data_IF_614379744243
#
_entry.id   IF_614379744243
#
_cell.length_a   1.000
_cell.length_b   1.000
_cell.length_c   1.000
_cell.angle_alpha   90.00
_cell.angle_beta   90.00
_cell.angle_gamma   90.00
#
_symmetry.space_group_name_H-M   'P 1'
#
loop_
_entity.id
_entity.type
_entity.pdbx_description
1 polymer ?
#
# COMPACT_ATOMS: atom_id res chain seq x y z
N UNK A 1 29.16 -52.37 -36.45
CA UNK A 1 28.28 -51.49 -36.13
C UNK A 1 28.15 -51.34 -34.26
N UNK A 2 27.73 -49.63 -34.00
CA UNK A 2 28.09 -49.10 -32.96
C UNK A 2 29.37 -49.12 -32.05
N UNK A 3 30.03 -48.50 -31.56
CA UNK A 3 28.96 -47.02 -30.75
C UNK A 3 30.20 -45.79 -30.86
N UNK A 4 29.85 -44.74 -30.87
CA UNK A 4 29.97 -43.42 -30.74
C UNK A 4 29.30 -42.20 -30.84
N UNK A 5 28.31 -42.24 -29.91
CA UNK A 5 27.77 -40.59 -29.78
C UNK A 5 26.73 -40.89 -28.47
N UNK A 6 27.41 -40.19 -27.39
CA UNK A 6 27.49 -39.84 -25.98
C UNK A 6 28.41 -38.90 -25.09
N UNK A 7 28.77 -37.49 -25.90
CA UNK A 7 29.21 -36.10 -24.28
C UNK A 7 29.07 -34.86 -25.16
N UNK A 8 28.04 -34.82 -25.98
CA UNK A 8 27.62 -33.42 -25.99
C UNK A 8 26.25 -33.01 -25.54
N UNK A 9 25.53 -33.56 -24.69
CA UNK A 9 24.31 -33.16 -24.37
C UNK A 9 24.57 -33.14 -22.85
N UNK A 10 25.08 -33.65 -22.05
CA UNK A 10 25.25 -33.25 -20.52
C UNK A 10 25.90 -31.55 -20.18
N UNK A 11 26.97 -31.36 -20.91
CA UNK A 11 27.71 -30.47 -21.20
C UNK A 11 26.68 -28.79 -21.14
N UNK A 12 26.04 -29.26 -22.20
CA UNK A 12 24.79 -27.99 -22.99
C UNK A 12 23.90 -27.77 -21.38
N UNK A 13 23.52 -29.41 -20.76
CA UNK A 13 22.47 -29.33 -19.66
C UNK A 13 23.46 -28.82 -19.04
N UNK A 14 24.38 -28.56 -18.13
CA UNK A 14 25.02 -28.34 -17.11
C UNK A 14 24.97 -26.48 -16.94
N UNK A 15 26.27 -26.39 -18.63
CA UNK A 15 25.82 -25.02 -18.64
C UNK A 15 24.53 -23.92 -18.52
N UNK A 16 23.07 -25.04 -19.33
CA UNK A 16 21.82 -23.93 -19.09
C UNK A 16 21.03 -23.98 -17.48
N UNK A 17 21.76 -24.97 -16.47
CA UNK A 17 21.53 -25.06 -15.28
C UNK A 17 21.83 -24.33 -14.62
N UNK A 18 23.59 -23.74 -14.85
CA UNK A 18 23.94 -22.73 -14.34
C UNK A 18 23.83 -21.56 -14.76
N UNK A 19 23.29 -21.27 -15.72
CA UNK A 19 22.98 -19.68 -16.03
C UNK A 19 21.27 -19.36 -15.59
N UNK A 20 20.32 -20.20 -15.58
CA UNK A 20 19.27 -20.43 -14.76
C UNK A 20 19.39 -20.29 -13.57
N UNK A 21 19.99 -20.62 -12.90
CA UNK A 21 20.07 -20.95 -11.12
C UNK A 21 20.81 -19.02 -11.01
N UNK A 22 21.79 -18.66 -11.82
CA UNK A 22 22.47 -17.39 -11.95
C UNK A 22 21.75 -16.05 -12.20
N UNK A 23 20.56 -16.36 -12.74
CA UNK A 23 19.57 -15.43 -13.57
C UNK A 23 18.66 -15.45 -11.90
N UNK A 24 18.45 -17.02 -11.57
CA UNK A 24 17.33 -16.73 -10.37
C UNK A 24 18.22 -15.98 -9.29
N UNK A 25 19.32 -16.39 -8.91
CA UNK A 25 19.58 -15.75 -7.60
C UNK A 25 19.89 -14.02 -8.04
N UNK A 26 20.35 -13.08 -9.25
CA UNK A 26 20.34 -12.08 -9.87
C UNK A 26 19.13 -11.43 -9.62
N UNK A 27 17.95 -12.46 -9.47
CA UNK A 27 16.43 -12.04 -9.37
C UNK A 27 16.13 -11.55 -8.09
N UNK A 28 16.59 -12.99 -7.09
CA UNK A 28 16.72 -12.62 -6.05
C UNK A 28 17.45 -11.49 -4.78
N UNK A 29 18.95 -11.09 -5.50
CA UNK A 29 19.28 -10.26 -4.98
C UNK A 29 18.48 -9.02 -5.53
N UNK A 30 18.27 -8.86 -6.60
CA UNK A 30 17.41 -7.48 -7.01
C UNK A 30 15.73 -7.06 -6.22
N UNK A 31 14.95 -8.30 -5.59
CA UNK A 31 14.19 -8.76 -4.53
C UNK A 31 14.85 -7.98 -3.38
N UNK A 32 15.86 -8.63 -2.52
CA UNK A 32 15.93 -8.38 -1.53
C UNK A 32 16.23 -6.95 -1.55
N UNK A 33 16.96 -6.09 -2.35
CA UNK A 33 17.35 -4.73 -2.26
C UNK A 33 16.20 -3.75 -2.23
N UNK A 34 14.82 -4.45 -3.13
CA UNK A 34 13.73 -3.52 -2.90
C UNK A 34 12.65 -3.94 -1.62
N UNK A 35 13.22 -5.08 -1.07
CA UNK A 35 11.85 -5.03 0.33
C UNK A 35 13.00 -5.45 2.08
N UNK A 36 13.86 -5.46 1.27
CA UNK A 36 14.74 -5.92 3.16
C UNK A 36 14.88 -4.71 3.91
N UNK A 37 13.22 -4.67 5.13
CA UNK A 37 13.25 -4.03 5.69
C UNK A 37 12.55 -5.19 7.17
N UNK A 38 13.38 -4.71 8.02
CA UNK A 38 13.77 -5.11 9.10
C UNK A 38 12.97 -5.00 10.62
N UNK A 39 12.27 -5.48 11.44
CA UNK A 39 11.33 -4.87 12.25
C UNK A 39 11.98 -5.01 13.64
N UNK A 40 12.11 -4.06 14.15
CA UNK A 40 12.74 -4.09 15.76
C UNK A 40 12.13 -4.46 16.71
N UNK A 41 12.89 -5.69 17.21
CA UNK A 41 12.78 -6.19 18.91
C UNK A 41 11.58 -6.24 19.69
N UNK A 42 11.53 -4.53 20.36
CA UNK A 42 10.31 -4.36 20.89
C UNK A 42 8.83 -4.93 19.92
N UNK A 43 8.94 -4.26 18.97
CA UNK A 43 7.79 -5.22 17.69
C UNK A 43 7.16 -6.53 17.71
N UNK A 44 8.36 -7.08 17.68
CA UNK A 44 8.77 -8.37 17.51
C UNK A 44 8.08 -9.12 19.13
N UNK A 45 8.69 -8.53 19.97
CA UNK A 45 8.40 -8.98 21.56
C UNK A 45 6.47 -9.29 21.74
N UNK A 46 5.94 -7.66 21.07
CA UNK A 46 4.61 -7.36 21.33
C UNK A 46 3.95 -8.49 20.68
N UNK A 47 4.26 -8.56 19.51
CA UNK A 47 3.76 -9.50 19.00
C UNK A 47 3.59 -10.65 18.93
N UNK A 48 4.65 -11.44 19.67
CA UNK A 48 5.20 -13.05 19.66
C UNK A 48 4.40 -12.94 20.96
N UNK A 49 3.65 -12.04 22.31
CA UNK A 49 3.35 -12.01 23.80
C UNK A 49 1.80 -12.07 23.22
N UNK A 50 1.35 -11.37 22.18
CA UNK A 50 0.06 -11.21 22.02
C UNK A 50 -0.21 -12.75 20.66
N UNK A 51 0.71 -13.36 20.76
CA UNK A 51 0.43 -15.10 19.75
C UNK A 51 0.16 -15.50 21.07
N UNK A 52 0.66 -15.72 22.32
CA UNK A 52 0.77 -16.13 23.16
C UNK A 52 2.31 -17.30 23.22
N UNK A 53 3.16 -17.17 22.37
CA UNK A 53 4.16 -17.63 22.04
C UNK A 53 4.96 -17.18 23.67
N UNK A 54 6.23 -18.09 24.33
CA UNK A 54 6.18 -20.02 23.77
C UNK A 54 4.95 -20.74 24.76
N UNK A 55 4.18 -20.37 24.63
CA UNK A 55 3.06 -21.03 25.55
C UNK A 55 2.75 -22.44 24.88
N UNK A 56 2.52 -23.59 25.87
CA UNK A 56 2.66 -25.22 25.10
C UNK A 56 3.80 -25.49 24.56
N UNK A 57 2.98 -26.50 23.85
CA UNK A 57 4.63 -26.97 22.78
C UNK A 57 3.97 -26.88 21.23
N UNK A 58 3.29 -26.07 20.80
CA UNK A 58 3.26 -25.37 19.42
C UNK A 58 4.31 -25.38 18.70
N UNK A 59 4.41 -25.33 17.57
CA UNK A 59 5.09 -24.57 16.21
C UNK A 59 4.98 -23.62 15.89
N UNK A 60 6.24 -22.75 16.00
CA UNK A 60 5.95 -21.32 15.39
C UNK A 60 6.96 -21.61 13.85
N UNK A 61 6.45 -20.52 12.83
CA UNK A 61 7.70 -20.72 11.75
C UNK A 61 7.43 -19.09 11.35
N UNK A 62 8.72 -18.31 10.77
CA UNK A 62 8.85 -17.09 10.27
C UNK A 62 9.36 -16.89 8.51
N UNK A 63 8.11 -17.13 7.56
CA UNK A 63 7.88 -17.76 6.19
C UNK A 63 8.88 -16.53 5.65
N UNK A 64 9.41 -15.54 6.05
CA UNK A 64 10.35 -14.28 5.07
C UNK A 64 11.57 -13.95 6.38
N UNK A 65 11.68 -14.84 6.72
CA UNK A 65 12.76 -15.00 7.72
C UNK A 65 13.71 -13.45 7.98
N UNK A 66 14.32 -12.92 6.77
CA UNK A 66 15.01 -11.83 6.59
C UNK A 66 16.63 -12.55 7.29
N UNK A 67 16.62 -10.81 8.55
CA UNK A 67 17.93 -11.36 9.46
C UNK A 67 17.54 -12.26 10.71
N UNK A 68 16.50 -12.83 10.50
CA UNK A 68 16.22 -13.61 11.71
C UNK A 68 15.73 -12.73 13.21
N UNK A 69 15.31 -11.69 13.21
CA UNK A 69 15.21 -11.01 14.26
C UNK A 69 13.93 -11.58 15.02
N UNK A 70 12.76 -11.91 14.49
CA UNK A 70 11.16 -12.95 14.69
C UNK A 70 11.55 -14.28 15.41
N UNK A 71 12.85 -15.22 14.20
CA UNK A 71 12.95 -16.15 15.46
C UNK A 71 14.19 -15.88 16.53
N UNK A 72 14.49 -15.17 16.31
CA UNK A 72 15.86 -14.76 17.65
C UNK A 72 14.83 -14.67 18.99
N UNK A 73 13.97 -13.91 18.72
CA UNK A 73 13.24 -13.21 19.84
C UNK A 73 12.28 -14.60 20.47
N UNK A 74 11.91 -14.96 19.22
CA UNK A 74 10.96 -16.54 19.49
C UNK A 74 11.92 -17.66 20.16
N UNK A 75 13.45 -17.73 19.99
CA UNK A 75 14.27 -18.71 20.36
C UNK A 75 14.29 -18.68 21.46
N UNK A 76 14.58 -17.16 21.98
CA UNK A 76 15.34 -16.52 23.45
C UNK A 76 13.99 -16.75 24.01
N UNK A 77 13.00 -16.64 23.72
CA UNK A 77 11.67 -17.22 24.66
C UNK A 77 11.32 -18.30 25.10
N UNK A 78 11.07 -19.11 23.89
CA UNK A 78 11.25 -20.57 23.95
C UNK A 78 12.26 -20.94 25.08
N UNK A 79 13.62 -20.95 24.98
CA UNK A 79 14.88 -21.35 25.85
C UNK A 79 14.54 -21.03 26.94
N UNK A 80 14.23 -19.83 27.12
CA UNK A 80 13.98 -19.42 28.91
C UNK A 80 12.44 -20.18 29.49
N UNK A 81 11.27 -20.12 29.02
CA UNK A 81 10.29 -21.63 29.01
C UNK A 81 10.48 -22.87 28.86
N UNK A 82 12.19 -23.27 29.13
CA UNK A 82 11.85 -24.69 29.00
C UNK A 82 13.19 -24.71 29.76
N UNK A 83 13.97 -25.99 30.06
CA UNK A 83 15.10 -26.58 30.96
C UNK A 83 16.27 -26.36 30.13
N UNK A 84 17.13 -26.06 30.71
CA UNK A 84 18.97 -26.14 29.94
C UNK A 84 18.95 -27.06 29.29
N UNK A 85 19.37 -26.85 27.88
CA UNK A 85 19.62 -28.17 27.06
C UNK A 85 18.80 -28.53 26.31
N UNK A 86 17.68 -28.09 26.38
CA UNK A 86 16.03 -27.93 25.34
C UNK A 86 16.55 -27.98 23.71
N UNK A 87 16.46 -28.86 23.32
CA UNK A 87 16.86 -29.22 21.62
C UNK A 87 15.24 -28.09 20.48
N UNK A 88 15.24 -27.07 20.08
CA UNK A 88 14.44 -26.52 20.21
C UNK A 88 14.00 -26.80 18.26
N UNK A 89 14.74 -27.70 17.89
CA UNK A 89 14.43 -28.29 16.39
C UNK A 89 12.62 -28.94 16.60
N UNK A 90 12.17 -28.03 15.10
CA UNK A 90 11.37 -28.46 15.16
C UNK A 90 9.66 -27.66 15.83
N UNK A 91 10.41 -27.04 16.99
CA UNK A 91 9.53 -26.16 17.60
C UNK A 91 9.36 -24.77 16.86
N UNK A 92 10.28 -24.06 16.15
CA UNK A 92 10.88 -22.93 15.54
C UNK A 92 11.44 -23.03 14.30
N UNK A 93 10.81 -22.40 13.04
CA UNK A 93 11.56 -22.54 11.73
C UNK A 93 11.71 -21.34 11.05
N UNK A 94 12.52 -21.47 9.85
CA UNK A 94 12.75 -19.73 9.61
C UNK A 94 12.56 -19.88 7.64
N UNK A 95 12.16 -19.40 7.28
CA UNK A 95 12.36 -19.66 5.15
C UNK A 95 12.60 -18.20 5.30
N UNK A 96 13.96 -17.75 4.68
CA UNK A 96 14.70 -16.86 3.49
C UNK A 96 14.57 -17.65 2.39
N UNK A 97 14.34 -16.16 1.44
CA UNK A 97 14.57 -16.89 -0.23
C UNK A 97 16.51 -16.54 -0.56
N UNK A 98 16.75 -15.13 0.24
CA UNK A 98 18.08 -14.72 0.20
C UNK A 98 19.32 -15.23 0.84
N UNK A 99 20.19 -15.60 -0.05
CA UNK A 99 21.47 -16.76 0.66
C UNK A 99 22.20 -16.23 1.90
N UNK A 100 22.22 -14.62 1.96
CA UNK A 100 23.37 -13.55 2.44
C UNK A 100 22.15 -13.84 3.94
N UNK A 101 21.03 -13.17 3.52
CA UNK A 101 20.16 -12.80 4.66
C UNK A 101 19.97 -14.23 5.55
N UNK A 102 19.64 -15.28 4.77
CA UNK A 102 19.55 -16.80 5.48
C UNK A 102 20.91 -16.82 6.24
N UNK A 103 21.91 -16.85 5.90
CA UNK A 103 23.22 -16.64 6.99
C UNK A 103 23.04 -15.59 7.99
N UNK A 104 22.90 -14.29 7.77
CA UNK A 104 22.21 -13.44 9.17
C UNK A 104 21.86 -14.21 10.04
N UNK A 105 20.85 -14.36 9.36
CA UNK A 105 19.20 -14.82 10.80
C UNK A 105 19.95 -16.30 11.16
N UNK A 106 20.64 -17.62 10.25
CA UNK A 106 21.10 -18.76 11.13
C UNK A 106 22.49 -17.91 12.23
N UNK A 107 23.46 -16.82 11.87
CA UNK A 107 24.06 -16.52 12.83
C UNK A 107 23.71 -15.57 13.50
N UNK A 108 22.30 -15.20 13.76
CA UNK A 108 21.97 -14.43 14.70
C UNK A 108 21.11 -15.60 16.05
N UNK A 109 20.67 -16.93 15.39
CA UNK A 109 19.92 -18.00 16.34
C UNK A 109 20.96 -18.40 17.20
N UNK A 110 22.10 -18.80 16.11
CA UNK A 110 23.63 -19.52 17.08
C UNK A 110 23.65 -18.85 17.87
N UNK A 111 23.78 -17.21 18.10
CA UNK A 111 24.48 -16.36 19.45
C UNK A 111 23.34 -16.67 20.17
N UNK A 112 22.07 -16.77 20.01
CA UNK A 112 20.81 -16.97 21.27
C UNK A 112 21.56 -18.60 22.07
N UNK A 113 21.75 -19.45 20.55
CA UNK A 113 21.96 -20.77 21.37
C UNK A 113 23.20 -20.71 22.34
N UNK A 114 23.99 -19.90 21.86
CA UNK A 114 25.36 -19.69 22.43
C UNK A 114 25.43 -18.96 23.83
N UNK A 115 24.80 -17.67 24.03
CA UNK A 115 24.75 -16.64 25.35
C UNK A 115 23.59 -18.42 26.16
N UNK A 116 23.11 -19.35 25.92
CA UNK A 116 22.15 -20.14 26.61
C UNK A 116 23.29 -21.66 27.19
N UNK A 117 24.30 -21.45 26.44
CA UNK A 117 25.24 -22.80 27.04
C UNK A 117 25.51 -23.71 26.09
N UNK A 118 25.30 -23.19 24.56
CA UNK A 118 25.52 -24.40 23.68
C UNK A 118 26.64 -24.08 23.14
N UNK A 119 27.51 -25.20 22.67
CA UNK A 119 28.70 -24.96 22.23
C UNK A 119 28.62 -24.23 20.58
N UNK A 120 29.75 -23.44 20.10
CA UNK A 120 29.24 -22.69 18.91
C UNK A 120 29.17 -23.75 17.93
N UNK A 121 30.13 -24.80 17.89
CA UNK A 121 29.50 -25.70 16.42
C UNK A 121 28.55 -26.34 16.55
N UNK A 122 27.48 -26.49 17.78
CA UNK A 122 26.04 -27.09 17.92
C UNK A 122 24.96 -25.96 17.59
N UNK A 123 25.39 -25.18 18.45
CA UNK A 123 24.84 -23.62 18.32
C UNK A 123 24.75 -23.38 16.36
N UNK A 124 25.62 -23.47 15.97
CA UNK A 124 25.62 -23.65 14.48
C UNK A 124 24.39 -24.82 13.58
N UNK A 125 25.26 -25.42 13.84
CA UNK A 125 24.02 -26.94 13.62
C UNK A 125 22.62 -26.82 13.56
N UNK A 126 22.82 -26.70 15.10
CA UNK A 126 20.32 -25.94 15.23
C UNK A 126 20.29 -25.24 14.44
N UNK A 127 21.32 -24.13 14.36
CA UNK A 127 20.37 -22.67 13.56
C UNK A 127 20.67 -23.24 12.04
N UNK A 128 21.51 -23.61 11.90
CA UNK A 128 21.30 -24.38 9.79
C UNK A 128 19.78 -25.19 9.71
N UNK A 129 19.52 -26.28 11.29
CA UNK A 129 18.35 -27.18 10.73
C UNK A 129 16.98 -25.90 10.75
N UNK A 130 17.46 -25.36 11.43
CA UNK A 130 16.18 -24.59 11.70
C UNK A 130 15.60 -22.88 10.82
N UNK A 131 16.59 -22.84 9.93
CA UNK A 131 16.62 -21.66 9.39
C UNK A 131 16.58 -22.23 7.69
N UNK A 132 15.83 -22.31 6.65
CA UNK A 132 15.98 -23.12 5.24
C UNK A 132 16.00 -22.10 4.62
N UNK A 133 17.18 -21.35 3.66
CA UNK A 133 17.41 -20.88 2.34
C UNK A 133 16.57 -21.56 0.97
N UNK A 134 15.08 -21.06 1.27
CA UNK A 134 14.25 -22.07 -0.10
C UNK A 134 13.19 -20.99 0.14
N UNK A 135 12.22 -20.75 -1.11
CA UNK A 135 11.34 -19.55 -1.13
C UNK A 135 10.41 -20.65 -0.69
N UNK A 136 9.85 -19.59 0.00
CA UNK A 136 8.01 -20.15 1.08
C UNK A 136 6.97 -19.81 -0.18
N UNK A 137 7.12 -19.18 -1.42
CA UNK A 137 5.80 -19.44 -2.13
C UNK A 137 5.76 -20.56 -2.81
N UNK A 138 6.61 -20.76 -3.20
CA UNK A 138 6.69 -21.55 -4.64
C UNK A 138 7.32 -23.30 -3.37
N UNK A 139 8.00 -23.15 -2.61
CA UNK A 139 8.50 -24.88 -2.15
C UNK A 139 7.69 -24.93 -0.66
N UNK A 140 7.03 -23.67 0.05
CA UNK A 140 6.64 -24.08 1.47
C UNK A 140 4.98 -24.93 1.25
N UNK A 141 4.98 -25.89 2.33
CA UNK A 141 4.04 -26.31 2.64
C UNK A 141 3.23 -26.08 2.16
N UNK A 142 1.67 -27.18 1.41
CA UNK A 142 0.48 -26.77 0.65
C UNK A 142 -0.77 -27.26 2.07
N UNK A 143 -0.16 -27.74 2.95
CA UNK A 143 -0.96 -28.08 3.74
C UNK A 143 -0.38 -27.28 5.56
N UNK A 144 -1.54 -27.16 6.71
CA UNK A 144 -1.18 -26.71 7.41
C UNK A 144 -0.14 -27.43 8.20
N UNK A 145 0.67 -26.89 8.96
CA UNK A 145 1.81 -27.16 9.71
C UNK A 145 2.31 -26.91 10.75
N UNK A 146 1.95 -25.33 11.07
CA UNK A 146 2.45 -24.74 12.25
C UNK A 146 1.00 -24.34 12.80
N UNK A 147 1.09 -23.91 14.37
CA UNK A 147 0.44 -23.27 15.11
C UNK A 147 0.73 -21.99 15.00
N UNK A 148 1.63 -21.40 15.27
CA UNK A 148 1.67 -19.93 15.36
C UNK A 148 2.92 -19.57 13.81
N UNK A 149 2.43 -18.68 13.00
CA UNK A 149 2.83 -18.08 11.71
C UNK A 149 3.54 -16.67 12.57
N UNK A 150 4.45 -16.24 12.32
CA UNK A 150 4.72 -14.88 12.75
C UNK A 150 6.25 -14.31 12.16
N UNK A 151 5.86 -12.87 11.52
CA UNK A 151 6.96 -12.67 10.67
C UNK A 151 6.93 -10.95 10.22
N UNK A 152 7.34 -10.39 8.94
CA UNK A 152 7.57 -9.66 8.44
C UNK A 152 7.08 -9.46 7.06
N UNK A 153 6.28 -9.78 6.15
CA UNK A 153 7.09 -10.49 4.76
C UNK A 153 6.86 -8.87 3.85
N UNK A 154 7.54 -9.56 2.99
CA UNK A 154 7.79 -8.69 1.89
C UNK A 154 6.91 -7.92 1.03
N UNK A 155 6.79 -6.06 1.54
CA UNK A 155 5.63 -5.47 0.60
C UNK A 155 6.47 -4.74 -0.48
N UNK A 156 5.75 -5.65 -1.78
CA UNK A 156 5.79 -4.96 -3.14
C UNK A 156 5.23 -5.04 -4.07
N UNK A 157 4.90 -4.52 -4.69
CA UNK A 157 4.12 -4.30 -5.79
C UNK A 157 4.46 -5.57 -6.77
N UNK A 158 3.33 -6.74 -7.46
CA UNK A 158 3.74 -7.47 -8.61
C UNK A 158 4.32 -6.77 -9.61
N UNK A 159 4.18 -5.94 -10.76
CA UNK A 159 4.58 -4.81 -11.12
C UNK A 159 6.20 -4.46 -11.24
N UNK A 160 6.77 -4.33 -9.96
CA UNK A 160 8.32 -4.15 -9.67
C UNK A 160 8.67 -5.73 -8.94
N UNK A 161 8.37 -6.65 -8.76
CA UNK A 161 8.69 -8.02 -8.72
C UNK A 161 9.80 -8.10 -10.02
N UNK A 162 10.90 -8.98 -9.92
CA UNK A 162 11.69 -9.41 -11.13
C UNK A 162 10.64 -10.78 -12.27
N UNK A 163 10.53 -10.44 -13.05
CA UNK A 163 9.53 -11.60 -14.32
C UNK A 163 9.58 -12.57 -14.20
N UNK A 164 10.80 -13.11 -13.89
CA UNK A 164 11.33 -14.75 -13.55
C UNK A 164 10.65 -14.91 -12.36
N UNK A 165 10.51 -14.62 -11.37
CA UNK A 165 10.11 -14.87 -9.94
C UNK A 165 8.55 -14.48 -10.00
N UNK A 166 8.19 -13.63 -11.11
CA UNK A 166 6.68 -13.10 -11.03
C UNK A 166 6.11 -13.93 -11.80
N UNK A 167 6.69 -14.52 -12.66
CA UNK A 167 5.90 -15.72 -13.93
C UNK A 167 6.43 -17.48 -12.81
N UNK A 168 7.01 -17.16 -12.08
CA UNK A 168 7.62 -18.74 -10.94
C UNK A 168 6.46 -18.45 -10.60
N UNK A 169 5.86 -17.41 -9.22
CA UNK A 169 4.71 -16.91 -8.08
C UNK A 169 3.48 -17.15 -8.88
N UNK A 170 3.45 -16.52 -10.01
CA UNK A 170 1.89 -16.97 -11.33
C UNK A 170 1.12 -18.42 -11.20
N UNK A 171 2.16 -19.48 -10.71
CA UNK A 171 1.61 -21.08 -10.60
C UNK A 171 1.47 -21.46 -9.12
N UNK A 172 1.96 -20.64 -8.69
CA UNK A 172 1.82 -21.30 -6.77
C UNK A 172 0.94 -20.13 -5.96
N UNK A 173 0.50 -19.08 -6.67
CA UNK A 173 -0.33 -18.11 -6.18
C UNK A 173 -1.63 -17.58 -6.66
N UNK A 174 -2.70 -17.73 -5.73
CA UNK A 174 -3.95 -17.90 -7.02
C UNK A 174 -4.20 -16.02 -7.60
N UNK A 175 -5.02 -16.02 -8.51
CA UNK A 175 -5.19 -14.17 -9.07
C UNK A 175 -5.53 -13.41 -7.86
N UNK A 176 -6.58 -13.55 -7.34
CA UNK A 176 -6.58 -12.82 -6.08
C UNK A 176 -5.66 -12.45 -4.95
N UNK A 177 -4.38 -12.99 -4.97
CA UNK A 177 -3.15 -12.74 -4.28
C UNK A 177 -1.98 -12.15 -5.10
N UNK A 178 -1.90 -12.31 -6.50
CA UNK A 178 -1.07 -12.23 -6.76
C UNK A 178 -0.54 -10.79 -7.04
N UNK A 179 -1.53 -9.92 -6.86
CA UNK A 179 -1.28 -7.90 -7.15
C UNK A 179 -0.15 -7.68 -6.43
N UNK A 180 0.23 -8.36 -5.09
CA UNK A 180 1.32 -7.60 -3.96
C UNK A 180 1.86 -8.85 -3.63
N UNK A 181 2.98 -8.82 -3.16
CA UNK A 181 4.22 -9.88 -2.33
C UNK A 181 3.20 -10.38 -0.97
N UNK A 182 3.15 -9.27 -0.35
CA UNK A 182 2.37 -8.91 0.73
C UNK A 182 1.35 -10.07 1.34
N UNK A 183 0.49 -9.92 -0.12
CA UNK A 183 -0.64 -10.94 -0.35
C UNK A 183 -1.06 -12.16 -0.66
N UNK A 184 0.46 -12.32 -1.60
CA UNK A 184 0.90 -13.98 -1.87
C UNK A 184 1.01 -14.55 -0.64
N UNK A 185 2.11 -13.92 0.07
CA UNK A 185 2.42 -14.70 1.82
C UNK A 185 1.45 -14.36 3.13
N UNK A 186 0.04 -13.42 2.95
CA UNK A 186 -0.94 -13.52 4.10
C UNK A 186 -1.89 -14.92 3.19
N UNK A 187 -2.06 -15.07 2.16
CA UNK A 187 -2.67 -16.07 1.71
C UNK A 187 -2.02 -17.64 1.49
N UNK A 188 -0.62 -17.70 1.27
CA UNK A 188 -0.10 -19.00 1.93
C UNK A 188 0.04 -18.92 3.02
N UNK A 189 0.34 -18.30 3.99
CA UNK A 189 0.34 -18.51 5.72
C UNK A 189 -1.20 -18.72 6.16
N UNK A 190 -2.31 -18.17 5.15
CA UNK A 190 -3.51 -18.76 5.72
C UNK A 190 -3.84 -20.39 5.62
N UNK A 191 -2.93 -20.33 4.69
CA UNK A 191 -2.91 -22.52 4.38
C UNK A 191 -2.16 -23.09 4.76
N UNK A 192 -1.52 -22.55 5.77
CA UNK A 192 0.05 -23.21 6.58
C UNK A 192 -0.01 -23.47 8.10
N UNK A 193 -1.35 -22.81 8.65
CA UNK A 193 -1.73 -22.48 10.38
C UNK A 193 -2.65 -23.30 10.17
N UNK A 194 -2.60 -24.40 11.29
CA UNK A 194 -3.36 -25.11 11.74
C UNK A 194 -4.67 -25.23 11.96
N UNK A 195 -5.96 -25.88 12.31
CA UNK A 195 -7.12 -25.57 12.93
C UNK A 195 -6.41 -24.91 14.31
N UNK A 196 -7.15 -23.87 15.35
CA UNK A 196 -7.12 -23.09 16.00
C UNK A 196 -5.60 -22.52 16.34
N UNK A 197 -4.95 -22.18 14.99
CA UNK A 197 -3.38 -21.59 15.00
C UNK A 197 -3.83 -20.19 14.69
N UNK A 198 -2.58 -19.47 15.02
CA UNK A 198 -2.76 -18.24 14.69
C UNK A 198 -1.34 -17.22 14.20
N UNK A 199 -1.63 -16.08 13.22
CA UNK A 199 -0.68 -15.77 12.39
C UNK A 199 -0.35 -14.12 12.85
N UNK A 200 0.67 -13.24 13.12
CA UNK A 200 1.33 -12.72 13.75
C UNK A 200 1.73 -11.46 12.69
N UNK A 201 1.27 -10.71 12.03
CA UNK A 201 2.49 -10.20 11.27
C UNK A 201 2.68 -8.78 10.82
N UNK A 202 3.58 -8.33 11.14
CA UNK A 202 3.97 -6.99 10.71
C UNK A 202 3.54 -6.82 9.16
N UNK A 203 2.19 -5.99 9.11
CA UNK A 203 1.53 -5.80 7.52
C UNK A 203 2.03 -3.79 6.78
N UNK A 204 2.56 -3.54 6.18
CA UNK A 204 1.94 -2.94 5.25
C UNK A 204 0.11 -2.46 5.34
N UNK A 205 -0.57 -1.43 5.39
CA UNK A 205 -2.08 -1.00 5.58
C UNK A 205 -2.56 -1.40 4.33
N UNK A 206 -1.85 -1.37 3.29
CA UNK A 206 -2.80 -1.59 1.75
C UNK A 206 -3.50 -2.61 1.67
N UNK A 207 -3.33 -3.87 2.17
CA UNK A 207 -4.58 -4.42 1.75
C UNK A 207 -5.50 -4.69 2.83
N UNK A 208 -5.71 -3.87 3.60
CA UNK A 208 -6.57 -3.69 4.86
C UNK A 208 -8.14 -2.54 3.99
N UNK A 209 -7.16 -1.59 3.65
CA UNK A 209 -8.07 -0.48 2.97
C UNK A 209 -8.15 -0.52 1.38
N UNK A 210 -7.39 -0.50 0.48
CA UNK A 210 -7.27 -0.49 -0.47
C UNK A 210 -8.01 -1.75 -1.30
N UNK A 211 -9.27 -1.15 -2.38
CA UNK A 211 -10.07 -1.66 -2.72
C UNK A 211 -9.73 -2.84 -3.78
N UNK A 212 -8.50 -2.46 -4.40
CA UNK A 212 -8.38 -3.64 -5.07
C UNK A 212 -7.47 -5.24 -4.33
N UNK A 213 -7.80 -5.12 -2.45
CA UNK A 213 -7.34 -5.90 -2.16
C UNK A 213 -8.49 -6.98 -1.38
N UNK A 214 -9.79 -6.09 -1.86
CA UNK A 214 -11.57 -6.80 -0.90
C UNK A 214 -11.24 -8.25 -1.46
N UNK A 215 -10.92 -8.84 -2.29
CA UNK A 215 -11.19 -10.37 -2.92
C UNK A 215 -9.99 -10.99 -1.89
N UNK A 216 -9.14 -10.52 -1.78
CA UNK A 216 -8.47 -11.38 -1.15
C UNK A 216 -8.92 -11.33 0.54
N UNK A 217 -9.34 -10.64 1.13
CA UNK A 217 -9.77 -10.13 2.44
C UNK A 217 -11.17 -11.15 2.67
N UNK A 218 -12.20 -11.12 1.62
CA UNK A 218 -12.88 -11.98 1.68
C UNK A 218 -12.44 -13.63 1.61
N UNK A 219 -11.59 -13.93 0.58
CA UNK A 219 -10.75 -14.96 0.80
C UNK A 219 -10.43 -15.76 1.76
N UNK A 220 -9.50 -14.73 3.00
CA UNK A 220 -8.84 -14.96 4.10
C UNK A 220 -9.84 -14.73 5.25
N UNK A 221 -11.14 -14.54 4.92
CA UNK A 221 -12.01 -14.34 5.89
C UNK A 221 -12.94 -15.41 6.26
N UNK A 222 -13.00 -16.45 4.87
CA UNK A 222 -13.30 -17.87 4.76
C UNK A 222 -12.66 -18.80 6.33
N UNK A 223 -11.27 -18.36 6.18
CA UNK A 223 -10.58 -19.35 7.41
C UNK A 223 -9.89 -18.56 8.92
N UNK A 224 -9.83 -17.35 8.46
CA UNK A 224 -9.48 -16.85 9.23
C UNK A 224 -10.17 -15.15 9.73
N UNK A 225 -9.76 -14.83 11.12
CA UNK A 225 -10.71 -13.93 11.53
C UNK A 225 -9.98 -12.76 12.05
N UNK A 226 -10.09 -11.49 12.34
CA UNK A 226 -9.34 -10.44 12.75
C UNK A 226 -9.06 -10.45 14.95
N UNK A 227 -8.15 -10.32 15.30
CA UNK A 227 -8.52 -10.78 17.07
C UNK A 227 -7.64 -9.37 17.38
N UNK A 228 -6.49 -9.09 16.68
CA UNK A 228 -6.01 -7.49 16.87
C UNK A 228 -5.44 -7.16 15.54
N UNK A 229 -5.74 -5.37 15.85
CA UNK A 229 -4.96 -5.04 14.77
C UNK A 229 -4.57 -3.74 15.06
N UNK A 230 -3.24 -3.01 15.17
CA UNK A 230 -2.71 -1.89 16.04
C UNK A 230 -1.88 -1.26 14.98
N UNK A 231 -1.35 0.50 14.29
CA UNK A 231 -0.87 1.02 13.65
C UNK A 231 0.63 1.07 14.65
N UNK A 232 2.11 1.02 13.80
CA UNK A 232 2.92 1.24 14.14
C UNK A 232 3.59 2.19 13.26
N UNK A 233 4.31 2.98 14.10
CA UNK A 233 5.06 4.10 13.80
C UNK A 233 6.53 2.98 13.01
N UNK A 234 6.59 3.70 11.92
CA UNK A 234 7.40 3.58 10.77
C UNK A 234 8.86 3.22 11.00
N UNK A 235 9.10 4.92 12.01
CA UNK A 235 10.48 4.91 12.70
C UNK A 235 11.00 4.44 13.39
N UNK A 236 10.00 3.52 14.58
CA UNK A 236 10.49 2.74 15.59
C UNK A 236 9.61 1.23 15.15
N UNK A 237 9.50 0.82 14.04
CA UNK A 237 9.05 -0.52 14.17
C UNK A 237 10.25 -1.22 13.04
N UNK A 238 11.16 -0.30 12.46
CA UNK A 238 12.36 -0.55 11.38
C UNK A 238 13.42 -0.44 11.94
N UNK A 239 14.43 -1.35 12.12
CA UNK A 239 15.75 -0.83 11.95
C UNK A 239 16.47 -1.25 10.84
N UNK A 240 17.53 -0.47 10.24
CA UNK A 240 17.93 -0.31 9.16
C UNK A 240 17.60 -0.45 7.51
N UNK A 241 17.76 0.75 7.39
CA UNK A 241 17.21 0.99 5.45
C UNK A 241 18.58 0.59 4.93
N UNK A 242 18.87 -0.79 4.62
CA UNK A 242 20.81 -0.75 3.85
C UNK A 242 20.97 -0.11 3.24
N UNK A 243 20.23 0.35 2.30
CA UNK A 243 20.66 1.28 0.65
C UNK A 243 19.83 2.21 1.07
N UNK A 244 18.66 3.03 1.38
CA UNK A 244 18.25 4.41 1.65
C UNK A 244 18.70 5.36 1.89
N UNK A 245 18.57 6.29 1.32
CA UNK A 245 19.87 7.86 1.94
C UNK A 245 19.41 7.81 3.75
N UNK A 246 20.09 7.83 4.59
CA UNK A 246 19.97 7.88 5.79
C UNK A 246 19.21 8.94 6.47
N UNK A 247 18.35 8.95 7.08
CA UNK A 247 17.24 9.52 7.44
C UNK A 247 15.73 9.25 7.13
N UNK A 248 15.81 8.44 5.99
CA UNK A 248 14.47 8.29 5.06
C UNK A 248 13.59 7.19 5.92
N UNK A 249 12.73 7.01 6.28
CA UNK A 249 12.42 6.00 6.70
C UNK A 249 11.81 5.10 5.34
N UNK A 250 11.37 3.92 5.84
CA UNK A 250 10.30 3.33 4.48
C UNK A 250 9.22 4.02 4.44
N UNK A 251 9.11 4.17 3.28
CA UNK A 251 7.44 4.69 2.54
C UNK A 251 6.36 3.74 2.71
N UNK A 252 6.03 3.39 3.72
CA UNK A 252 5.56 2.29 4.60
C UNK A 252 4.61 2.77 5.51
N UNK A 253 3.20 2.27 5.77
CA UNK A 253 2.67 2.37 6.88
C UNK A 253 2.19 1.24 7.77
N UNK A 254 3.34 0.82 8.39
CA UNK A 254 3.41 -0.68 9.23
C UNK A 254 1.81 -0.64 10.49
N UNK A 255 1.52 -1.90 10.03
CA UNK A 255 0.05 -2.38 11.05
C UNK A 255 0.67 -3.60 11.78
N UNK A 256 0.57 -4.16 13.02
CA UNK A 256 0.79 -5.06 13.39
C UNK A 256 -0.38 -5.79 13.50
N UNK A 257 -1.04 -6.97 13.02
CA UNK A 257 -1.92 -8.11 12.95
C UNK A 257 -1.89 -9.39 13.44
N UNK A 258 -3.28 -9.76 14.01
CA UNK A 258 -2.95 -10.87 14.29
C UNK A 258 -4.52 -11.31 14.05
N UNK A 259 -4.14 -12.48 13.30
CA UNK A 259 -5.24 -13.19 12.66
C UNK A 259 -5.27 -14.84 13.60
N UNK A 260 -6.69 -15.29 13.75
CA UNK A 260 -7.03 -16.66 14.24
C UNK A 260 -7.40 -17.12 13.19
N UNK A 261 -7.39 -18.52 13.41
CA UNK A 261 -8.42 -19.65 12.78
C UNK A 261 -9.86 -19.70 13.34
N UNK A 262 -11.11 -19.99 13.03
CA UNK A 262 -12.38 -19.48 13.57
C UNK A 262 -12.88 -20.34 14.35
N UNK A 263 -12.13 -21.21 14.73
CA UNK A 263 -12.16 -21.22 16.75
C UNK A 263 -12.11 -20.76 17.35
N UNK A 264 -12.31 -19.20 17.64
CA UNK A 264 -11.75 -18.46 18.45
C UNK A 264 -11.98 -16.62 18.10
N UNK A 265 -12.82 -16.57 17.04
CA UNK A 265 -13.14 -15.06 16.79
C UNK A 265 -14.59 -14.29 17.45
N UNK A 266 -14.23 -12.96 17.40
CA UNK A 266 -15.94 -12.27 16.87
C UNK A 266 -16.34 -11.81 15.86
N UNK A 267 -15.15 -11.49 15.22
CA UNK A 267 -15.67 -11.52 13.12
C UNK A 267 -15.05 -11.83 12.49
N UNK A 268 -15.12 -12.47 11.40
CA UNK A 268 -14.23 -13.19 10.51
C UNK A 268 -14.49 -11.93 9.12
N UNK A 269 -12.82 -11.90 8.23
CA UNK A 269 -12.61 -10.49 7.41
C UNK A 269 -13.62 -11.02 6.54
N UNK A 270 -13.97 -9.76 6.32
CA UNK A 270 -14.83 -9.43 4.90
C UNK A 270 -14.42 -8.87 4.03
N UNK A 271 -14.84 -8.48 2.59
CA UNK A 271 -14.47 -7.43 1.39
C UNK A 271 -14.37 -6.16 2.04
N UNK A 272 -14.71 -5.48 3.07
CA UNK A 272 -14.85 -4.15 3.35
C UNK A 272 -13.38 -3.71 4.01
N UNK A 273 -13.26 -2.78 3.80
CA UNK A 273 -12.19 -1.84 4.35
C UNK A 273 -11.76 -2.22 5.50
N UNK A 274 -10.51 -1.91 6.09
CA UNK A 274 -10.76 -2.52 7.80
C UNK A 274 -9.76 -1.24 7.77
N UNK A 275 -10.61 -0.38 9.20
CA UNK A 275 -9.29 0.90 9.43
C UNK A 275 -8.68 0.83 10.67
N UNK A 276 -7.63 0.52 11.08
CA UNK A 276 -6.75 -0.20 12.16
C UNK A 276 -7.07 0.90 13.57
N UNK A 277 -7.28 0.61 14.37
CA UNK A 277 -7.88 2.33 15.67
C UNK A 277 -8.79 2.69 15.40
N UNK A 278 -9.58 2.81 14.74
CA UNK A 278 -10.83 3.66 14.17
C UNK A 278 -12.19 3.25 15.10
N UNK A 279 -12.84 3.96 16.03
CA UNK A 279 -14.00 4.06 16.85
C UNK A 279 -15.30 4.37 15.94
N UNK A 280 -16.11 3.66 15.47
CA UNK A 280 -16.97 4.13 14.58
C UNK A 280 -18.08 4.79 15.44
N UNK A 281 -18.12 4.37 16.60
CA UNK A 281 -19.38 5.28 17.09
C UNK A 281 -19.30 6.47 17.35
N UNK A 282 -17.92 7.06 17.12
CA UNK A 282 -17.40 8.36 17.21
C UNK A 282 -18.09 9.74 16.37
N UNK A 283 -18.57 8.99 14.98
CA UNK A 283 -19.26 9.72 14.21
C UNK A 283 -21.02 8.88 14.15
N UNK A 284 -21.42 8.30 14.99
CA UNK A 284 -22.98 7.39 14.81
C UNK A 284 -23.81 8.71 14.83
N UNK A 285 -25.00 9.00 14.64
CA UNK A 285 -25.63 10.08 14.43
C UNK A 285 -25.09 11.32 13.72
N UNK A 286 -24.27 11.73 13.16
CA UNK A 286 -24.26 12.89 12.05
C UNK A 286 -24.66 12.87 10.83
N UNK A 287 -24.69 14.15 10.54
CA UNK A 287 -25.05 14.13 9.23
C UNK A 287 -23.58 14.06 8.37
N UNK A 288 -24.13 13.61 6.82
CA UNK A 288 -22.87 13.48 6.37
C UNK A 288 -22.66 14.91 5.57
N UNK A 289 -21.72 14.92 4.60
CA UNK A 289 -21.21 15.94 3.88
C UNK A 289 -21.41 15.91 2.44
N UNK A 290 -21.65 14.99 2.17
CA UNK A 290 -22.81 14.74 0.64
C UNK A 290 -24.09 15.08 1.12
N UNK A 291 -25.23 15.24 1.99
CA UNK A 291 -26.03 15.36 2.35
C UNK A 291 -26.37 16.90 1.97
N UNK A 292 -25.34 17.42 2.18
CA UNK A 292 -25.62 19.06 1.93
C UNK A 292 -24.63 19.89 0.78
N UNK A 293 -23.77 19.05 0.08
CA UNK A 293 -23.09 19.52 -1.03
C UNK A 293 -22.71 18.44 -1.93
N UNK A 294 -22.59 18.70 -3.03
CA UNK A 294 -21.86 18.09 -4.44
C UNK A 294 -20.44 17.93 -4.34
N UNK A 295 -20.16 16.89 -3.87
CA UNK A 295 -18.17 16.72 -3.60
C UNK A 295 -17.73 16.10 -5.37
N UNK A 296 -16.99 16.84 -5.72
CA UNK A 296 -16.82 15.96 -7.48
C UNK A 296 -15.26 16.41 -8.00
N UNK A 297 -14.77 15.08 -8.54
CA UNK A 297 -13.70 15.48 -9.38
C UNK A 297 -13.12 16.36 -10.16
N UNK A 298 -12.54 17.11 -10.15
CA UNK A 298 -12.21 18.72 -10.79
C UNK A 298 -11.28 17.74 -12.11
N UNK A 299 -11.93 18.84 -13.73
CA UNK A 299 -11.40 17.82 -14.88
C UNK A 299 -9.87 17.74 -14.65
N UNK A 300 -9.18 17.15 -15.60
CA UNK A 300 -8.30 16.74 -15.75
C UNK A 300 -8.30 17.13 -17.31
N UNK A 301 -7.35 18.40 -18.00
CA UNK A 301 -7.48 18.31 -19.15
C UNK A 301 -6.75 17.93 -19.76
N UNK A 302 -5.26 17.65 -19.46
CA UNK A 302 -4.71 17.05 -20.35
C UNK A 302 -2.89 17.82 -20.25
N UNK A 303 -2.25 17.68 -21.38
CA UNK A 303 -1.04 18.41 -20.46
C UNK A 303 -1.42 20.03 -20.87
N UNK A 304 -0.29 20.55 -20.01
CA UNK A 304 -0.19 22.00 -20.13
C UNK A 304 0.15 22.14 -21.45
N UNK A 305 -0.30 23.78 -21.64
CA UNK A 305 -0.18 24.27 -23.06
C UNK A 305 -0.98 23.71 -24.36
N UNK A 306 -1.78 22.50 -23.74
CA UNK A 306 -2.46 22.15 -24.57
C UNK A 306 -4.55 22.60 -24.63
N UNK A 307 -5.05 22.48 -23.46
CA UNK A 307 -6.12 22.81 -23.22
C UNK A 307 -6.29 23.77 -21.60
N UNK A 308 -5.20 23.80 -20.89
CA UNK A 308 -4.96 24.41 -19.92
C UNK A 308 -3.87 25.68 -20.63
N UNK A 309 -3.68 26.73 -20.66
CA UNK A 309 -2.77 28.24 -21.10
C UNK A 309 -2.27 28.71 -20.58
N UNK A 310 -1.27 29.64 -20.59
CA UNK A 310 -0.52 30.69 -19.70
C UNK A 310 -1.03 32.36 -20.27
N UNK A 311 -1.12 33.30 -19.38
CA UNK A 311 -1.73 34.50 -19.64
C UNK A 311 -1.04 35.10 -20.91
N UNK A 312 -0.14 34.38 -21.56
CA UNK A 312 0.50 35.11 -22.86
C UNK A 312 -0.44 34.26 -24.09
N UNK A 313 -0.38 32.96 -23.96
CA UNK A 313 -1.65 32.78 -25.05
C UNK A 313 -2.31 32.79 -25.12
N UNK A 314 -3.03 32.44 -23.72
CA UNK A 314 -4.02 33.15 -23.23
C UNK A 314 -5.22 34.78 -24.13
N UNK A 315 -4.08 35.32 -24.48
CA UNK A 315 -4.85 36.55 -25.25
C UNK A 315 -4.70 36.53 -26.73
N UNK A 316 -4.37 35.59 -27.08
CA UNK A 316 -3.95 35.47 -28.42
C UNK A 316 -5.46 34.62 -28.76
N UNK A 317 -6.37 34.13 -27.78
CA UNK A 317 -7.39 33.28 -28.02
C UNK A 317 -8.77 34.06 -27.68
N UNK A 318 -10.31 33.95 -28.02
CA UNK A 318 -11.26 34.10 -27.99
C UNK A 318 -11.71 34.45 -26.27
N UNK A 319 -11.89 35.22 -26.19
CA UNK A 319 -12.06 35.50 -24.32
C UNK A 319 -13.63 34.70 -24.19
N UNK A 320 -14.44 34.79 -24.74
CA UNK A 320 -15.75 33.55 -24.30
C UNK A 320 -15.36 32.53 -24.31
N UNK A 321 -14.22 31.87 -24.89
CA UNK A 321 -13.73 30.37 -24.81
C UNK A 321 -12.83 30.08 -23.48
N UNK A 322 -12.66 30.92 -22.63
CA UNK A 322 -11.42 31.13 -21.80
C UNK A 322 -11.83 31.06 -20.63
N UNK A 323 -11.65 30.51 -19.26
CA UNK A 323 -12.33 30.26 -18.36
C UNK A 323 -11.11 30.22 -17.22
N UNK A 324 -10.38 30.96 -16.43
CA UNK A 324 -9.68 30.82 -15.19
C UNK A 324 -9.28 29.88 -15.16
N UNK A 325 -8.40 29.27 -14.55
CA UNK A 325 -8.39 27.83 -13.82
C UNK A 325 -7.13 28.36 -12.68
N UNK A 326 -7.30 26.85 -11.98
CA UNK A 326 -6.56 26.81 -10.25
C UNK A 326 -6.22 25.24 -10.44
N UNK A 327 -5.35 25.24 -9.63
CA UNK A 327 -4.49 24.15 -8.87
C UNK A 327 -3.55 24.16 -8.04
N UNK A 328 -3.25 23.52 -7.37
CA UNK A 328 -2.82 23.21 -6.09
C UNK A 328 -1.74 24.46 -5.94
N UNK A 329 -0.88 24.27 -6.63
CA UNK A 329 -0.13 25.71 -6.40
C UNK A 329 -0.20 26.87 -6.48
N UNK A 330 -1.57 27.40 -6.70
CA UNK A 330 -2.16 28.67 -6.81
C UNK A 330 -2.77 28.59 -5.49
N UNK A 331 -2.61 27.55 -4.45
CA UNK A 331 -3.63 27.75 -3.38
C UNK A 331 -2.18 27.88 -1.82
N UNK A 332 -1.95 29.35 -1.44
CA UNK A 332 -0.67 29.86 -0.19
C UNK A 332 -1.20 30.11 1.09
N UNK A 333 -0.80 28.92 2.03
CA UNK A 333 -1.22 29.28 3.13
C UNK A 333 -3.02 29.15 2.80
N UNK A 334 -3.02 28.26 2.65
CA UNK A 334 -5.07 28.17 2.34
C UNK A 334 -5.80 29.26 1.79
N UNK A 335 -5.12 30.19 1.13
CA UNK A 335 -5.85 31.11 0.46
C UNK A 335 -5.49 30.74 -1.12
N UNK A 336 -6.42 31.16 -1.69
CA UNK A 336 -6.31 31.23 -3.43
C UNK A 336 -5.80 32.63 -3.72
N UNK A 337 -4.55 32.25 -4.77
CA UNK A 337 -4.08 33.44 -5.59
C UNK A 337 -4.87 33.89 -6.78
N UNK A 338 -4.25 34.73 -7.54
CA UNK A 338 -4.55 35.50 -8.99
C UNK A 338 -4.46 33.81 -9.60
N UNK A 339 -5.80 33.79 -10.39
CA UNK A 339 -5.33 32.43 -11.47
C UNK A 339 -4.31 32.92 -12.59
N UNK A 340 -3.38 32.32 -13.05
CA UNK A 340 -2.62 32.34 -13.71
C UNK A 340 -2.18 31.56 -15.29
N UNK A 341 -3.15 30.82 -14.80
CA UNK A 341 -4.04 30.28 -16.46
C UNK A 341 -5.24 29.98 -16.56
N UNK A 342 -5.22 29.52 -17.74
CA UNK A 342 -6.99 29.65 -18.76
C UNK A 342 -7.51 28.29 -19.04
N UNK A 343 -8.61 27.56 -19.40
CA UNK A 343 -8.79 26.61 -19.30
C UNK A 343 -9.59 27.10 -20.85
N UNK A 344 -9.11 26.65 -22.22
CA UNK A 344 -10.27 26.58 -23.19
C UNK A 344 -11.54 26.07 -22.78
N UNK A 345 -12.80 26.26 -22.93
CA UNK A 345 -14.09 25.78 -22.91
C UNK A 345 -14.27 25.53 -24.63
N UNK A 346 -14.48 23.90 -24.10
CA UNK A 346 -14.94 23.49 -25.90
C UNK A 346 -16.50 22.87 -25.56
N UNK A 347 -17.05 22.41 -27.16
CA UNK A 347 -18.32 21.60 -27.00
C UNK A 347 -17.87 20.87 -27.98
N UNK A 348 -18.79 19.73 -27.26
CA UNK A 348 -19.24 18.45 -28.29
C UNK A 348 -19.61 18.50 -29.59
N UNK A 349 -20.43 19.06 -29.93
CA UNK A 349 -21.42 19.29 -31.01
C UNK A 349 -21.08 20.71 -31.67
N UNK A 350 -20.30 21.39 -31.54
CA UNK A 350 -19.79 22.99 -32.16
C UNK A 350 -18.27 22.77 -32.08
N UNK A 351 -17.98 23.18 -33.43
CA UNK A 351 -16.64 23.30 -33.72
C UNK A 351 -16.24 24.70 -33.28
N UNK A 352 -14.71 24.85 -32.16
CA UNK A 352 -14.41 25.92 -32.31
C UNK A 352 -14.00 27.15 -32.87
N UNK A 353 -13.97 28.49 -32.25
CA UNK A 353 -13.26 29.66 -33.26
C UNK A 353 -11.82 29.03 -33.91
N UNK A 354 -11.31 29.69 -35.18
CA UNK A 354 -10.16 29.30 -36.08
C UNK A 354 -9.07 29.45 -35.36
N UNK A 355 -8.66 30.38 -34.33
CA UNK A 355 -7.64 31.01 -33.37
C UNK A 355 -7.40 29.68 -32.45
N UNK A 356 -8.51 28.98 -31.88
CA UNK A 356 -8.46 27.61 -30.87
C UNK A 356 -8.11 26.45 -31.96
N UNK A 357 -8.70 26.44 -33.17
CA UNK A 357 -8.23 25.21 -33.72
C UNK A 357 -6.67 25.19 -33.88
N UNK A 358 -6.62 26.24 -34.99
CA UNK A 358 -5.38 26.74 -34.87
C UNK A 358 -4.10 26.18 -34.02
N UNK A 359 -4.26 27.00 -32.55
CA UNK A 359 -3.46 26.34 -31.61
C UNK A 359 -3.70 25.02 -31.27
N UNK A 360 -5.08 24.27 -31.14
CA UNK A 360 -4.83 23.35 -30.60
C UNK A 360 -3.71 22.22 -31.60
N UNK A 361 -4.07 22.06 -33.30
CA UNK A 361 -3.39 21.70 -33.87
C UNK A 361 -1.68 21.46 -33.65
N UNK A 362 -1.46 23.12 -33.42
CA UNK A 362 0.03 23.37 -33.10
C UNK A 362 0.21 22.65 -32.03
N UNK A 363 -0.36 22.47 -30.85
CA UNK A 363 0.01 22.19 -29.58
C UNK A 363 -0.53 20.28 -29.40
N UNK A 364 -1.09 20.10 -30.36
CA UNK A 364 -1.63 18.46 -29.82
C UNK A 364 -0.82 17.62 -30.13
N UNK A 365 0.53 17.50 -30.34
CA UNK A 365 1.40 17.00 -30.62
C UNK A 365 2.19 16.33 -29.29
N UNK A 366 1.78 17.44 -28.10
CA UNK A 366 1.69 17.58 -26.97
C UNK A 366 1.58 16.60 -25.94
N UNK A 367 0.53 16.06 -26.53
CA UNK A 367 -0.76 15.43 -26.00
C UNK A 367 -0.59 14.42 -25.21
N UNK A 368 -0.43 13.88 -23.81
CA UNK A 368 0.14 12.65 -23.16
C UNK A 368 -1.10 11.63 -24.35
N UNK A 369 -0.22 10.51 -24.15
CA UNK A 369 -1.35 9.29 -25.42
C UNK A 369 -2.79 9.00 -24.32
N UNK A 370 -2.79 9.30 -23.24
CA UNK A 370 -3.90 9.22 -22.37
C UNK A 370 -4.88 10.19 -22.69
N UNK A 371 -4.59 11.06 -23.20
CA UNK A 371 -5.16 12.39 -23.02
C UNK A 371 -6.12 12.41 -24.80
N UNK A 372 -5.88 12.24 -25.32
CA UNK A 372 -5.82 11.91 -26.94
C UNK A 372 -7.00 11.29 -27.11
N UNK A 373 -8.32 12.07 -27.66
CA UNK A 373 -9.83 11.60 -27.50
C UNK A 373 -9.87 11.82 -28.83
N UNK A 374 -11.09 11.15 -29.50
CA UNK A 374 -11.58 10.82 -31.10
C UNK A 374 -11.93 12.36 -31.23
N UNK A 375 -11.83 13.49 -30.97
CA UNK A 375 -12.11 14.76 -31.40
C UNK A 375 -11.30 15.64 -30.92
N UNK A 376 -10.91 16.23 -32.12
CA UNK A 376 -9.28 16.68 -32.26
C UNK A 376 -9.76 17.90 -31.05
N UNK A 377 -10.61 18.84 -30.69
CA UNK A 377 -10.65 19.65 -30.14
C UNK A 377 -11.52 19.56 -28.69
N UNK A 378 -11.63 18.30 -28.29
CA UNK A 378 -12.20 17.88 -27.16
C UNK A 378 -10.75 17.35 -26.05
N UNK A 379 -11.08 18.12 -25.16
CA UNK A 379 -9.74 17.45 -23.79
C UNK A 379 -10.61 16.43 -23.45
N UNK A 380 -9.77 15.54 -22.55
CA UNK A 380 -9.56 13.91 -22.05
C UNK A 380 -11.09 14.24 -20.96
N UNK A 381 -11.25 15.42 -20.57
CA UNK A 381 -12.08 14.95 -19.19
C UNK A 381 -13.03 16.64 -19.54
N UNK A 382 -14.14 16.71 -20.30
CA UNK A 382 -14.72 18.01 -20.61
C UNK A 382 -15.98 18.75 -19.69
N UNK A 383 -15.88 20.05 -19.66
CA UNK A 383 -16.06 20.55 -18.55
C UNK A 383 -17.04 21.40 -18.89
N UNK A 384 -18.12 21.56 -19.95
CA UNK A 384 -18.06 22.18 -20.95
C UNK A 384 -20.17 22.72 -20.30
N UNK A 385 -20.40 21.69 -19.21
CA UNK A 385 -21.42 21.66 -18.83
C UNK A 385 -21.62 22.23 -17.16
N UNK A 386 -20.08 22.16 -16.59
CA UNK A 386 -20.03 22.99 -15.34
C UNK A 386 -20.53 24.42 -15.62
N UNK A 387 -21.62 24.29 -13.95
CA UNK A 387 -22.11 25.53 -13.87
C UNK A 387 -20.72 26.34 -13.02
N UNK A 388 -19.88 27.40 -13.56
CA UNK A 388 -19.32 27.84 -12.60
C UNK A 388 -19.75 29.65 -12.00
N UNK A 389 -21.05 29.67 -12.36
CA UNK A 389 -21.66 30.71 -12.11
C UNK A 389 -21.66 31.20 -10.78
N UNK A 390 -21.72 30.17 -9.86
CA UNK A 390 -21.48 30.07 -8.55
C UNK A 390 -19.76 29.84 -7.59
N UNK A 391 -20.34 30.33 -6.59
CA UNK A 391 -18.88 29.85 -5.91
C UNK A 391 -19.02 28.52 -5.30
N UNK A 392 -17.72 27.64 -5.14
CA UNK A 392 -17.09 26.53 -4.39
C UNK A 392 -16.39 26.54 -3.82
N UNK A 393 -16.14 25.38 -3.21
CA UNK A 393 -14.47 24.87 -2.12
C UNK A 393 -14.07 24.06 -3.53
N UNK A 394 -12.44 24.20 -3.09
CA UNK A 394 -11.39 23.54 -3.44
C UNK A 394 -10.66 22.17 -2.21
N UNK A 395 -11.00 21.62 -2.16
CA UNK A 395 -9.64 20.68 -1.06
C UNK A 395 -8.70 19.99 -2.49
N UNK A 396 -7.77 20.03 -1.68
CA UNK A 396 -6.29 19.29 -2.98
C UNK A 396 -6.38 17.92 -1.94
N UNK A 397 -6.49 17.35 -3.18
CA UNK A 397 -6.24 15.74 -3.06
C UNK A 397 -5.65 14.65 -2.49
N UNK A 398 -4.42 15.62 -2.39
CA UNK A 398 -3.13 15.39 -1.24
C UNK A 398 -3.46 16.37 -0.58
N UNK A 399 -3.44 16.41 1.03
CA UNK A 399 -3.64 17.29 1.71
C UNK A 399 -3.14 16.65 3.41
N UNK A 400 -2.69 17.27 4.10
CA UNK A 400 -2.55 16.72 5.74
C UNK A 400 -3.83 17.36 6.04
N UNK A 401 -4.65 18.01 5.95
CA UNK A 401 -6.39 17.88 6.47
C UNK A 401 -7.06 18.02 5.67
N UNK A 402 -8.52 17.92 5.51
CA UNK A 402 -8.95 18.38 4.14
C UNK A 402 -10.02 19.89 4.06
N UNK A 403 -9.15 20.34 5.04
CA UNK A 403 -9.52 22.11 4.98
C UNK A 403 -10.01 22.52 3.57
N UNK A 404 -10.21 23.18 2.89
CA UNK A 404 -10.82 23.53 1.81
C UNK A 404 -11.07 25.44 1.72
N UNK A 405 -10.47 25.65 0.70
CA UNK A 405 -10.13 26.77 -0.19
C UNK A 405 -11.61 27.16 -0.80
N UNK A 406 -11.99 28.44 -0.72
CA UNK A 406 -12.99 29.14 -1.05
C UNK A 406 -12.67 29.51 -2.80
N UNK A 407 -13.43 29.34 -3.52
CA UNK A 407 -13.23 29.73 -4.76
C UNK A 407 -14.75 30.30 -5.59
N UNK A 408 -14.28 31.89 -5.92
CA UNK A 408 -15.13 32.73 -6.48
C UNK A 408 -15.88 31.87 -7.59
N UNK A 409 -16.95 32.69 -8.40
CA UNK A 409 -17.98 32.23 -9.24
C UNK A 409 -16.60 32.24 -10.45
N UNK A 410 -17.08 31.89 -11.66
CA UNK A 410 -16.21 32.12 -12.87
C UNK A 410 -14.46 31.16 -13.14
N UNK A 411 -14.40 30.79 -11.87
CA UNK A 411 -12.87 30.17 -12.10
C UNK A 411 -12.79 28.45 -11.98
N UNK A 412 -12.39 27.71 -12.58
CA UNK A 412 -12.22 26.19 -12.88
C UNK A 412 -11.16 25.54 -11.92
N UNK A 413 -11.52 24.89 -10.88
CA UNK A 413 -10.51 23.89 -10.62
C UNK A 413 -10.32 22.91 -11.72
N UNK A 414 -8.72 22.19 -11.36
CA UNK A 414 -8.86 21.59 -12.58
C UNK A 414 -7.93 20.20 -11.84
N UNK A 415 -7.36 19.18 -12.52
CA UNK A 415 -6.48 18.54 -12.02
C UNK A 415 -6.37 17.25 -11.32
N UNK A 416 -7.67 16.95 -10.83
CA UNK A 416 -8.10 15.71 -10.36
C UNK A 416 -8.25 16.50 -8.31
N UNK A 417 -8.16 17.87 -8.66
CA UNK A 417 -8.71 18.70 -7.38
C UNK A 417 -9.46 17.97 -7.09
N UNK A 418 -10.56 18.02 -5.52
CA UNK A 418 -11.83 17.99 -5.13
C UNK A 418 -12.58 19.06 -5.37
N UNK A 419 -13.68 19.04 -5.51
CA UNK A 419 -14.60 20.41 -5.85
C UNK A 419 -15.76 20.23 -5.30
N UNK A 420 -16.52 21.10 -4.55
CA UNK A 420 -17.30 21.33 -3.43
C UNK A 420 -18.34 22.29 -4.05
N UNK A 421 -19.76 21.63 -4.33
CA UNK A 421 -20.59 22.52 -4.54
C UNK A 421 -22.04 22.76 -3.58
N UNK A 422 -22.84 23.47 -3.11
CA UNK A 422 -23.84 23.27 -1.98
C UNK A 422 -24.77 24.13 -2.76
N UNK A 423 -26.10 24.03 -2.43
CA UNK A 423 -27.42 24.81 -2.89
C UNK A 423 -27.52 25.95 -2.40
N UNK A 424 -26.60 26.79 -1.87
CA UNK A 424 -26.78 28.36 -1.46
C UNK A 424 -25.19 28.78 -1.06
N UNK A 425 -25.22 30.02 -0.29
CA UNK A 425 -24.25 30.34 0.14
C UNK A 425 -24.18 30.01 1.67
N UNK A 426 -24.97 29.77 2.18
CA UNK A 426 -25.18 29.52 3.85
C UNK A 426 -25.02 28.41 3.95
N UNK A 427 -25.20 27.19 3.04
CA UNK A 427 -25.02 25.90 3.35
C UNK A 427 -23.58 25.76 2.69
N UNK A 428 -22.95 27.02 2.11
CA UNK A 428 -21.81 26.59 1.43
C UNK A 428 -20.52 27.27 2.82
N UNK A 429 -20.91 28.20 3.69
CA UNK A 429 -20.04 28.36 4.65
C UNK A 429 -19.93 27.21 5.82
N UNK A 430 -21.60 27.30 6.10
CA UNK A 430 -21.59 25.85 6.54
C UNK A 430 -20.31 24.79 6.36
N UNK A 431 -20.19 24.14 5.26
CA UNK A 431 -19.30 22.97 5.22
C UNK A 431 -17.84 23.38 4.94
N UNK A 432 -17.62 24.39 4.06
CA UNK A 432 -16.39 25.21 4.74
C UNK A 432 -15.91 25.52 5.98
N UNK A 433 -17.22 25.41 6.95
CA UNK A 433 -16.29 25.53 8.62
C UNK A 433 -16.38 23.86 8.92
N UNK A 434 -17.50 22.94 8.61
CA UNK A 434 -17.43 21.58 8.90
C UNK A 434 -15.91 20.45 8.48
N UNK A 435 -15.39 21.44 7.15
CA UNK A 435 -14.45 20.68 6.51
C UNK A 435 -13.13 21.60 7.64
N UNK A 436 -12.81 22.37 8.26
CA UNK A 436 -11.90 23.10 8.81
C UNK A 436 -11.97 22.36 10.39
N UNK A 437 -12.70 21.59 10.91
CA UNK A 437 -13.42 21.33 12.16
C UNK A 437 -12.18 20.52 12.49
N UNK A 438 -11.88 20.09 13.81
CA UNK A 438 -11.23 18.91 14.01
C UNK A 438 -11.91 17.70 14.09
N UNK A 439 -13.19 17.47 14.24
CA UNK A 439 -13.83 16.06 13.52
C UNK A 439 -13.57 16.14 12.15
N UNK A 440 -13.26 16.80 10.95
CA UNK A 440 -12.92 16.47 9.94
C UNK A 440 -11.21 16.07 9.80
N UNK A 441 -11.12 16.75 10.56
CA UNK A 441 -9.58 16.11 10.65
C UNK A 441 -8.68 14.76 11.44
N UNK A 442 -9.86 14.49 12.15
CA UNK A 442 -9.66 13.21 12.50
C UNK A 442 -10.33 12.07 11.78
N UNK A 443 -11.49 12.10 11.02
CA UNK A 443 -12.01 11.51 10.14
C UNK A 443 -11.22 10.95 8.90
N UNK A 444 -10.62 12.38 8.25
CA UNK A 444 -9.46 12.09 7.32
C UNK A 444 -8.35 10.96 7.86
N UNK A 445 -7.85 11.31 8.86
CA UNK A 445 -6.88 10.48 10.22
C UNK A 445 -7.40 8.96 9.44
N UNK A 446 -8.25 8.65 9.90
CA UNK A 446 -8.79 7.29 10.18
C UNK A 446 -9.24 6.93 9.01
N UNK A 447 -9.77 7.39 7.90
CA UNK A 447 -10.30 6.53 6.56
C UNK A 447 -9.13 6.51 5.32
N UNK A 448 -8.88 7.90 5.15
CA UNK A 448 -8.00 8.63 4.57
C UNK A 448 -6.65 7.73 4.20
N UNK A 449 -6.03 6.83 3.03
CA UNK A 449 -5.00 6.51 2.96
C UNK A 449 -3.69 7.44 2.57
N UNK A 450 -2.66 6.98 4.13
CA UNK A 450 -1.67 7.48 4.23
C UNK A 450 -0.82 7.81 3.18
N UNK A 451 -0.30 8.64 3.15
CA UNK A 451 1.26 9.12 2.22
C UNK A 451 2.27 9.66 3.31
N UNK A 452 3.50 9.85 2.66
CA UNK A 452 5.08 10.33 3.33
C UNK A 452 4.45 11.43 3.75
N UNK A 453 5.03 11.96 5.31
CA UNK A 453 4.94 13.82 5.38
C UNK A 453 3.94 14.05 6.55
N UNK A 454 2.96 12.82 6.37
CA UNK A 454 2.19 13.18 7.14
C UNK A 454 0.69 13.81 6.23
N UNK A 455 0.89 13.57 4.84
CA UNK A 455 -0.18 13.90 3.54
C UNK A 455 -1.07 12.84 3.61
N UNK A 456 -2.66 13.26 3.64
CA UNK A 456 -3.30 12.07 3.09
C UNK A 456 -3.88 12.13 1.84
N UNK A 457 -4.14 11.00 1.22
CA UNK A 457 -4.79 10.82 0.07
C UNK A 457 -6.65 11.02 -0.04
N UNK A 458 -6.97 12.56 -0.08
CA UNK A 458 -8.51 12.67 0.38
C UNK A 458 -9.15 11.88 -0.68
N UNK A 459 -10.50 11.70 -1.03
CA UNK A 459 -10.78 11.10 -2.10
C UNK A 459 -12.93 11.98 -2.15
N UNK A 460 -13.48 11.85 -3.44
CA UNK A 460 -14.71 12.20 -3.23
C UNK A 460 -15.58 11.21 -2.68
N UNK A 461 -15.69 10.03 -2.08
CA UNK A 461 -16.37 8.86 -1.39
C UNK A 461 -15.36 9.71 0.07
N UNK A 462 -15.07 9.62 0.37
CA UNK A 462 -14.06 9.92 2.09
C UNK A 462 -14.84 11.58 2.17
N UNK A 463 -14.76 12.61 0.94
CA UNK A 463 -15.36 13.08 1.31
C UNK A 463 -16.82 13.82 2.01
N UNK A 464 -17.43 13.30 1.23
CA UNK A 464 -18.86 12.84 1.22
C UNK A 464 -19.59 12.24 1.85
N UNK A 465 -18.65 10.96 2.26
CA UNK A 465 -18.83 10.21 4.10
C UNK A 465 -18.76 11.07 5.12
N UNK A 466 -17.96 12.35 5.01
CA UNK A 466 -17.29 13.03 6.03
C UNK A 466 -18.77 13.82 6.97
N UNK A 467 -18.63 13.02 8.45
CA UNK A 467 -19.14 13.44 9.28
C UNK A 467 -19.15 14.96 9.53
N UNK A 468 -20.54 15.91 9.50
CA UNK A 468 -20.12 16.92 9.93
C UNK A 468 -20.97 17.22 11.55
N UNK A 469 -19.98 17.83 12.25
CA UNK A 469 -20.99 18.46 13.62
C UNK A 469 -21.59 19.57 13.54
N UNK A 470 -22.62 19.07 13.59
CA UNK A 470 -23.33 20.41 13.85
C UNK A 470 -24.10 21.63 13.11
N UNK A 471 -24.79 20.90 12.01
CA UNK A 471 -25.63 21.83 10.74
C UNK A 471 -27.13 22.08 11.47
N UNK A 472 -27.35 22.96 11.71
CA UNK A 472 -28.72 23.33 12.23
C UNK A 472 -29.62 22.98 11.12
N UNK A 473 -30.71 22.37 11.21
CA UNK A 473 -31.78 21.74 10.50
C UNK A 473 -32.31 22.58 9.60
#
# INVERSE_FOLDING_TARGET
MHHQTQSADSQGLLLFEDEETAARLAAIDELHVRTAIYTASPVVDDLLKRLGWPDGNGRLVDPSCGDGMFLARALDALLAARPAGFDPRGQIEGWEIHPAACVDARSRLAAVLASRGWSPARAATLANDMVHNRDFLTEGPTTPQWDIVAGNPPYLRAANVPDLLRNEYSRHVPDYARGDMLHSFLERCSRTVRPAGRIGLVTADRWMVGAAASRLRERLGQRLSLAHVERLSAETAFYRPKQRRAGSPPRVHPVAVVLVSDDGAGQNLSGKPIHPGVDESRYEGMQLLGDFADVRIAPWLGTEGVFVVDAATARGLPPECLVPAIDTDDIQNGKLGTPTRWAIRTFPGKEPAPEVMTHLASRMHLMAKRGRQGKVWMPPESFHALDLSRESLIVPRIAKTPKAVRVPPGILPINHNLSIVAGGAVTLDQVEEALASPIAAEWARDYAQRLEGGYLSLTTTLLRRMPMANVPA
#
